data_IF_744405421032
#
_entry.id   IF_744405421032
#
_cell.length_a   1.000
_cell.length_b   1.000
_cell.length_c   1.000
_cell.angle_alpha   90.00
_cell.angle_beta   90.00
_cell.angle_gamma   90.00
#
_symmetry.space_group_name_H-M   'P 1'
#
loop_
_entity.id
_entity.type
_entity.pdbx_description
1 polymer ?
#
# COMPACT_ATOMS: atom_id res chain seq x y z
N UNK A 1 -23.57 5.23 8.05
CA UNK A 1 -21.83 4.11 8.38
C UNK A 1 -21.36 5.02 9.61
N UNK A 2 -20.76 5.75 8.80
CA UNK A 2 -19.81 6.75 9.62
C UNK A 2 -20.49 7.18 10.95
N UNK A 3 -21.30 7.64 10.71
CA UNK A 3 -22.63 8.28 11.83
C UNK A 3 -22.44 7.37 13.28
N UNK A 4 -23.16 6.05 12.60
CA UNK A 4 -23.04 4.92 13.22
C UNK A 4 -22.13 4.67 14.28
N UNK A 5 -20.81 4.02 13.74
CA UNK A 5 -19.65 4.23 14.40
C UNK A 5 -18.42 5.05 15.24
N UNK A 6 -18.99 5.98 14.87
CA UNK A 6 -19.17 7.38 15.79
C UNK A 6 -19.70 7.45 17.22
N UNK A 7 -20.90 6.63 17.58
CA UNK A 7 -21.45 6.54 18.37
C UNK A 7 -20.70 6.04 19.52
N UNK A 8 -21.01 6.83 20.76
CA UNK A 8 -20.35 6.35 21.66
C UNK A 8 -20.64 4.92 22.65
N UNK A 9 -19.45 4.24 22.54
CA UNK A 9 -19.60 2.76 22.82
C UNK A 9 -20.04 1.69 21.72
N UNK A 10 -19.77 2.08 20.59
CA UNK A 10 -19.43 1.31 19.11
C UNK A 10 -18.31 0.25 19.76
N UNK A 11 -17.52 0.82 19.95
CA UNK A 11 -16.16 -0.28 20.10
C UNK A 11 -16.33 -1.58 21.68
N UNK A 12 -16.79 -1.03 22.44
CA UNK A 12 -17.45 -1.90 23.38
C UNK A 12 -18.63 -2.87 23.36
N UNK A 13 -18.92 -2.23 22.11
CA UNK A 13 -20.08 -2.79 21.95
C UNK A 13 -20.48 -4.16 21.49
N UNK A 14 -21.06 -5.38 21.71
CA UNK A 14 -20.95 -6.60 21.50
C UNK A 14 -20.63 -7.27 20.14
N UNK A 15 -20.34 -7.99 19.54
CA UNK A 15 -20.73 -8.34 17.98
C UNK A 15 -21.74 -8.72 17.55
N UNK A 16 -22.95 -9.07 17.87
CA UNK A 16 -23.91 -9.38 17.92
C UNK A 16 -24.72 -8.29 17.66
N UNK A 17 -24.26 -7.29 18.17
CA UNK A 17 -24.99 -6.08 18.18
C UNK A 17 -24.94 -5.24 17.22
N UNK A 18 -23.78 -5.21 16.96
CA UNK A 18 -22.91 -4.15 15.67
C UNK A 18 -23.03 -5.12 14.55
N UNK A 19 -22.88 -6.68 14.65
CA UNK A 19 -23.53 -7.28 12.85
C UNK A 19 -24.83 -7.23 12.65
N UNK A 20 -25.63 -6.94 13.48
CA UNK A 20 -27.25 -6.36 13.33
C UNK A 20 -27.46 -4.95 12.94
N UNK A 21 -26.88 -4.47 13.71
CA UNK A 21 -26.68 -3.02 13.35
C UNK A 21 -26.24 -2.77 11.77
N UNK A 22 -25.25 -3.44 11.13
CA UNK A 22 -24.72 -3.14 10.17
C UNK A 22 -25.51 -4.16 8.64
N UNK A 23 -25.84 -5.06 9.26
CA UNK A 23 -26.84 -5.98 8.32
C UNK A 23 -28.15 -5.06 7.97
N UNK A 24 -28.71 -4.38 8.73
CA UNK A 24 -29.71 -3.99 8.71
C UNK A 24 -29.65 -2.52 7.77
N UNK A 25 -27.99 -2.16 6.95
CA UNK A 25 -27.79 -1.24 6.07
C UNK A 25 -27.44 -1.83 5.12
N UNK A 26 -27.92 -3.39 4.82
CA UNK A 26 -27.32 -3.39 3.06
C UNK A 26 -28.28 -3.03 2.12
N UNK A 27 -27.81 -2.53 0.92
CA UNK A 27 -28.24 -1.56 -0.05
C UNK A 27 -28.61 -2.45 -1.57
N UNK A 28 -29.18 -2.78 -2.27
CA UNK A 28 -29.73 -3.71 -3.31
C UNK A 28 -29.65 -2.36 -4.39
N UNK A 29 -28.56 -2.47 -5.12
CA UNK A 29 -28.78 -1.09 -6.34
C UNK A 29 -29.46 -1.31 -7.52
N UNK A 30 -29.74 -0.84 -8.58
CA UNK A 30 -30.41 -0.60 -9.61
C UNK A 30 -30.54 -2.21 -10.57
N UNK A 31 -29.47 -2.62 -10.82
CA UNK A 31 -28.81 -3.50 -11.07
C UNK A 31 -29.07 -4.84 -10.44
N UNK A 32 -29.63 -4.93 -8.88
CA UNK A 32 -29.85 -6.16 -8.31
C UNK A 32 -28.61 -6.55 -7.24
N UNK A 33 -27.26 -6.00 -7.50
CA UNK A 33 -26.04 -6.10 -6.72
C UNK A 33 -26.66 -5.49 -5.67
N UNK A 34 -26.05 -6.33 -4.56
CA UNK A 34 -26.14 -6.77 -3.04
C UNK A 34 -25.07 -5.65 -2.48
N UNK A 35 -25.09 -4.51 -1.66
CA UNK A 35 -23.77 -3.81 -1.21
C UNK A 35 -23.99 -3.37 0.19
N UNK A 36 -23.04 -3.45 0.98
CA UNK A 36 -22.24 -2.94 2.28
C UNK A 36 -21.46 -2.47 2.55
N UNK A 37 -21.37 -1.21 3.19
CA UNK A 37 -20.65 -0.18 3.45
C UNK A 37 -20.40 -0.59 4.95
N UNK A 38 -19.15 -0.78 5.40
CA UNK A 38 -18.85 -1.69 6.57
C UNK A 38 -16.77 -1.22 6.52
N UNK A 39 -16.56 -2.46 7.39
CA UNK A 39 -15.14 -2.07 7.80
C UNK A 39 -14.09 -1.54 6.53
N UNK A 40 -13.23 -0.61 7.10
CA UNK A 40 -12.34 -0.13 6.62
C UNK A 40 -12.65 1.00 5.75
N UNK A 41 -13.71 1.52 6.12
CA UNK A 41 -14.92 2.16 5.42
C UNK A 41 -15.35 1.99 4.10
N UNK A 42 -14.96 0.95 3.23
CA UNK A 42 -14.83 0.56 2.43
C UNK A 42 -16.43 -0.21 1.60
N UNK A 43 -16.52 -0.43 0.31
CA UNK A 43 -17.62 -0.68 -0.16
C UNK A 43 -17.59 -1.99 -0.26
N UNK A 44 -18.39 -3.30 -0.16
CA UNK A 44 -18.25 -3.97 -0.35
C UNK A 44 -19.34 -4.94 -1.28
N UNK A 45 -19.22 -5.99 -2.48
CA UNK A 45 -20.21 -6.24 -3.18
C UNK A 45 -20.30 -7.89 -2.74
N UNK A 46 -21.89 -8.68 -2.67
CA UNK A 46 -22.16 -9.78 -2.60
C UNK A 46 -21.66 -10.76 -3.66
N UNK A 47 -21.62 -11.64 -4.21
CA UNK A 47 -21.37 -12.50 -5.24
C UNK A 47 -22.28 -13.46 -5.22
N UNK A 48 -22.94 -12.94 -6.20
CA UNK A 48 -24.87 -13.75 -6.02
C UNK A 48 -24.44 -15.48 -6.26
N UNK A 49 -23.20 -15.91 -6.59
CA UNK A 49 -23.23 -17.07 -6.99
C UNK A 49 -22.61 -17.96 -5.40
N UNK A 50 -21.44 -17.65 -5.09
CA UNK A 50 -21.46 -18.15 -3.13
C UNK A 50 -21.74 -17.41 -1.94
N UNK A 51 -22.53 -16.09 -2.40
CA UNK A 51 -22.77 -15.19 -1.26
C UNK A 51 -21.87 -14.65 -0.78
N UNK A 52 -20.62 -14.31 -0.78
CA UNK A 52 -19.63 -14.13 -0.44
C UNK A 52 -19.71 -12.67 -0.40
N UNK A 53 -18.86 -11.54 0.47
CA UNK A 53 -18.40 -10.37 0.29
C UNK A 53 -17.49 -9.71 -0.21
N UNK A 54 -17.23 -9.26 -1.13
CA UNK A 54 -15.68 -8.85 -1.85
C UNK A 54 -15.75 -7.36 -1.61
N UNK A 55 -14.83 -7.04 -1.80
CA UNK A 55 -14.53 -5.12 -1.76
C UNK A 55 -14.15 -4.75 -3.39
N UNK A 56 -15.22 -4.41 -3.20
CA UNK A 56 -15.73 -3.52 -4.48
C UNK A 56 -16.28 -2.23 -4.23
N UNK A 57 -15.81 -1.32 -5.04
CA UNK A 57 -16.09 0.03 -5.41
C UNK A 57 -17.63 0.43 -5.64
N UNK A 58 -18.27 0.96 -5.46
CA UNK A 58 -19.80 1.30 -5.35
C UNK A 58 -19.94 2.00 -7.14
N UNK A 59 -21.15 1.41 -7.44
CA UNK A 59 -21.43 1.40 -8.74
C UNK A 59 -21.77 3.59 -8.98
N UNK A 60 -21.16 3.54 -10.41
CA UNK A 60 -21.13 5.04 -10.89
C UNK A 60 -22.72 5.38 -11.69
N UNK A 61 -23.12 6.67 -11.64
CA UNK A 61 -24.27 6.75 -12.72
C UNK A 61 -25.93 6.15 -11.97
N UNK A 62 -26.01 5.44 -13.27
CA UNK A 62 -27.83 5.27 -12.66
C UNK A 62 -27.76 4.29 -11.62
N UNK A 63 -27.02 3.26 -11.83
CA UNK A 63 -27.48 2.23 -10.91
C UNK A 63 -27.02 2.85 -9.04
N UNK A 64 -26.04 3.99 -9.07
CA UNK A 64 -26.58 4.47 -7.96
C UNK A 64 -27.94 4.88 -7.74
N UNK A 65 -28.45 5.49 -8.60
CA UNK A 65 -29.22 6.64 -7.84
C UNK A 65 -30.83 5.77 -7.49
N UNK A 66 -31.04 4.71 -7.78
CA UNK A 66 -32.07 4.09 -7.72
C UNK A 66 -31.95 2.54 -6.39
N UNK A 67 -30.60 3.38 -5.72
CA UNK A 67 -30.50 2.17 -5.05
C UNK A 67 -30.96 1.99 -3.31
N UNK A 68 -31.65 1.18 -2.57
CA UNK A 68 -32.74 1.14 -1.73
C UNK A 68 -32.03 0.30 -0.56
N UNK A 69 -32.19 0.77 1.04
CA UNK A 69 -31.79 -0.48 1.74
C UNK A 69 -33.27 -1.09 2.03
N UNK A 70 -32.27 -2.65 1.96
CA UNK A 70 -33.52 -3.89 2.12
C UNK A 70 -32.99 -4.80 3.14
N UNK A 71 -31.46 -4.20 4.27
CA UNK A 71 -31.33 -5.26 4.99
C UNK A 71 -31.03 -6.76 4.47
N UNK A 72 -29.88 -7.25 5.65
CA UNK A 72 -29.41 -8.95 5.65
C UNK A 72 -29.98 -9.67 6.33
N UNK A 73 -30.92 -10.54 6.07
CA UNK A 73 -31.23 -11.97 6.99
C UNK A 73 -29.63 -13.04 7.49
N UNK A 74 -29.11 -12.62 6.67
CA UNK A 74 -27.37 -13.56 7.19
C UNK A 74 -26.58 -13.15 8.04
N UNK A 75 -25.90 -13.94 9.04
CA UNK A 75 -25.33 -13.34 9.80
C UNK A 75 -23.53 -13.10 9.02
N UNK A 76 -23.42 -11.63 9.24
CA UNK A 76 -22.28 -11.22 8.67
C UNK A 76 -20.70 -11.69 9.59
N UNK A 77 -19.66 -12.05 8.78
CA UNK A 77 -18.54 -12.68 9.31
C UNK A 77 -18.07 -11.62 9.85
N UNK A 78 -17.06 -11.45 11.00
CA UNK A 78 -16.19 -10.81 11.65
C UNK A 78 -15.81 -9.12 11.16
N UNK A 79 -15.34 -9.89 9.36
CA UNK A 79 -14.29 -9.50 8.77
C UNK A 79 -15.11 -7.89 8.29
N UNK A 80 -16.52 -7.65 8.47
CA UNK A 80 -17.24 -7.02 7.34
C UNK A 80 -18.22 -5.74 8.53
N UNK A 81 -17.95 -6.18 9.82
CA UNK A 81 -18.28 -5.23 10.90
C UNK A 81 -17.51 -4.85 11.28
N UNK A 82 -17.52 -3.28 10.91
CA UNK A 82 -16.45 -1.97 11.78
C UNK A 82 -15.98 -1.93 13.12
N UNK A 83 -14.91 -1.89 13.57
CA UNK A 83 -14.54 -1.87 15.02
C UNK A 83 -13.81 -0.20 15.91
N UNK A 84 -14.89 0.95 14.56
CA UNK A 84 -14.16 1.68 14.96
C UNK A 84 -12.44 2.79 14.39
N UNK A 85 -11.90 1.94 14.60
CA UNK A 85 -10.29 2.88 14.14
C UNK A 85 -10.12 2.35 12.91
N UNK A 86 -11.08 1.65 12.13
CA UNK A 86 -10.99 1.24 10.80
C UNK A 86 -11.66 2.40 9.92
N UNK A 87 -12.42 3.14 10.05
CA UNK A 87 -12.93 4.30 9.78
C UNK A 87 -12.10 5.36 10.30
N UNK A 88 -10.76 5.25 11.08
CA UNK A 88 -10.51 6.84 11.29
C UNK A 88 -9.09 6.86 10.71
N UNK A 89 -8.75 5.96 9.56
CA UNK A 89 -7.48 5.59 9.82
C UNK A 89 -6.61 6.76 8.83
N UNK A 90 -5.65 7.02 8.27
CA UNK A 90 -4.36 7.76 7.43
C UNK A 90 -4.54 7.01 6.45
N UNK A 91 -5.00 7.74 5.19
CA UNK A 91 -4.93 7.03 4.14
C UNK A 91 -3.47 6.99 3.35
N UNK A 92 -2.66 8.02 3.89
CA UNK A 92 -1.84 8.50 3.34
C UNK A 92 -1.78 9.23 2.05
N UNK A 93 -0.45 9.49 1.07
CA UNK A 93 -0.27 9.98 0.12
C UNK A 93 -0.14 8.82 -1.12
N UNK A 94 -1.12 8.69 -1.92
CA UNK A 94 -1.08 7.67 -3.20
C UNK A 94 0.71 8.22 -4.40
N UNK A 95 0.47 9.51 -4.18
CA UNK A 95 1.82 10.28 -4.61
C UNK A 95 2.96 9.71 -3.92
N UNK A 96 3.67 8.49 -4.54
CA UNK A 96 4.56 8.29 -4.10
C UNK A 96 5.70 8.51 -3.95
N UNK A 97 6.71 8.53 -5.02
CA UNK A 97 7.86 9.16 -5.64
C UNK A 97 6.91 10.01 -7.06
N UNK A 98 5.75 10.12 -7.35
CA UNK A 98 5.79 10.89 -8.32
C UNK A 98 5.01 12.29 -8.13
N UNK A 99 5.76 13.42 -8.68
CA UNK A 99 5.33 14.60 -8.74
C UNK A 99 6.53 15.22 -7.89
N UNK A 100 6.18 16.25 -7.53
CA UNK A 100 7.30 17.14 -6.75
C UNK A 100 8.33 16.44 -5.18
N UNK A 101 9.48 16.59 -5.39
CA UNK A 101 10.44 16.18 -4.61
C UNK A 101 9.76 15.99 -2.87
N UNK A 102 10.62 15.34 -2.03
CA UNK A 102 10.16 15.14 -0.41
C UNK A 102 10.62 16.31 -0.28
N UNK A 103 10.11 17.02 0.97
CA UNK A 103 10.44 18.49 0.94
C UNK A 103 11.60 17.90 1.58
N UNK A 104 12.40 19.19 1.71
CA UNK A 104 13.78 19.06 1.48
C UNK A 104 14.37 18.74 3.10
N UNK A 105 13.12 19.18 4.03
CA UNK A 105 13.84 18.74 5.81
C UNK A 105 13.67 17.55 6.10
N UNK A 106 13.19 16.56 5.28
CA UNK A 106 12.84 15.21 5.44
C UNK A 106 13.96 14.81 4.73
N UNK A 107 14.29 15.00 3.95
CA UNK A 107 15.55 14.61 2.68
C UNK A 107 17.06 14.71 3.43
N UNK A 108 16.99 16.24 3.67
CA UNK A 108 18.41 16.50 4.91
C UNK A 108 17.81 15.76 5.86
N UNK A 109 16.97 15.41 6.90
CA UNK A 109 16.97 14.27 7.55
C UNK A 109 17.78 13.35 7.67
N UNK A 110 17.19 12.29 6.59
CA UNK A 110 17.78 11.11 6.03
C UNK A 110 19.03 11.49 5.50
N UNK A 111 19.81 12.34 4.61
CA UNK A 111 21.08 12.58 4.58
C UNK A 111 21.76 12.71 5.80
N UNK A 112 21.05 13.50 7.04
CA UNK A 112 22.18 13.04 8.39
C UNK A 112 22.26 12.12 8.90
N UNK A 113 21.55 11.25 8.86
CA UNK A 113 21.16 9.68 9.75
C UNK A 113 22.31 8.82 8.16
N UNK A 114 22.85 9.22 7.23
CA UNK A 114 23.25 8.48 6.22
C UNK A 114 24.88 8.89 6.57
N UNK A 115 25.16 10.75 6.82
CA UNK A 115 26.45 10.67 6.92
C UNK A 115 26.79 10.14 8.41
N UNK A 116 26.23 10.10 9.42
CA UNK A 116 26.30 9.96 10.87
C UNK A 116 26.78 8.20 11.15
N UNK A 117 26.05 7.72 10.05
CA UNK A 117 25.91 5.89 10.22
C UNK A 117 26.08 4.97 9.20
N UNK A 118 26.71 5.97 7.87
CA UNK A 118 26.79 5.27 6.33
C UNK A 118 28.36 4.58 6.47
N UNK A 119 29.14 5.36 7.36
CA UNK A 119 30.67 4.58 6.94
C UNK A 119 30.97 3.93 8.74
N UNK A 120 30.33 3.18 8.95
CA UNK A 120 30.08 2.14 10.00
C UNK A 120 30.96 0.73 9.25
N UNK A 121 31.73 0.41 10.54
CA UNK A 121 32.27 -0.96 9.83
C UNK A 121 31.62 -1.87 9.47
N UNK A 122 31.96 -2.29 8.51
CA UNK A 122 30.82 -4.14 7.65
C UNK A 122 30.65 -5.45 9.09
N UNK A 123 32.20 -4.97 9.72
CA UNK A 123 31.95 -5.94 10.60
C UNK A 123 31.23 -6.20 11.86
N UNK A 124 30.75 -4.67 12.28
CA UNK A 124 30.11 -4.46 13.22
C UNK A 124 28.31 -4.74 12.71
N UNK A 125 28.42 -4.37 11.87
CA UNK A 125 27.48 -4.30 11.47
C UNK A 125 26.82 -4.73 9.75
N UNK A 126 27.28 -6.10 9.51
CA UNK A 126 27.39 -6.95 8.13
C UNK A 126 25.68 -6.39 7.70
N UNK A 127 25.77 -7.06 6.53
CA UNK A 127 24.61 -7.08 5.76
C UNK A 127 24.28 -9.13 5.54
N UNK A 128 23.38 -10.30 6.58
CA UNK A 128 23.69 -11.01 5.95
C UNK A 128 22.10 -11.67 5.37
N UNK A 129 21.25 -11.14 4.87
CA UNK A 129 20.25 -11.56 4.22
C UNK A 129 19.48 -10.61 3.20
N UNK A 130 18.90 -11.70 2.05
CA UNK A 130 17.98 -11.26 1.33
C UNK A 130 17.38 -10.20 1.96
N UNK A 131 16.35 -9.20 1.17
CA UNK A 131 16.80 -8.86 -0.30
C UNK A 131 18.41 -7.33 -0.19
N UNK A 132 18.61 -7.41 1.20
CA UNK A 132 19.52 -6.17 1.21
C UNK A 132 20.95 -6.25 0.46
N UNK A 133 21.60 -7.85 -0.04
CA UNK A 133 22.41 -8.28 -0.50
C UNK A 133 22.36 -7.90 -1.84
N UNK A 134 21.72 -8.51 -2.43
CA UNK A 134 21.64 -8.15 -3.68
C UNK A 134 21.03 -6.54 -3.92
N UNK A 135 20.94 -5.80 -3.11
CA UNK A 135 20.77 -4.10 -3.71
C UNK A 135 21.97 -3.68 -3.86
N UNK A 136 22.82 -3.87 -2.51
CA UNK A 136 24.10 -3.13 -2.17
C UNK A 136 25.37 -3.89 -2.42
N UNK A 137 26.48 -2.57 -2.85
CA UNK A 137 27.92 -3.35 -2.28
C UNK A 137 28.68 -4.05 -1.33
N UNK A 138 29.64 -4.97 -1.87
CA UNK A 138 30.06 -5.28 -0.93
C UNK A 138 30.34 -4.88 0.47
N UNK A 139 30.97 -3.93 0.21
CA UNK A 139 31.67 -3.34 1.53
C UNK A 139 30.22 -1.97 2.36
N UNK A 140 29.04 -2.39 2.27
CA UNK A 140 28.11 -1.39 2.60
C UNK A 140 27.70 -2.35 4.13
N UNK A 141 27.68 -1.15 5.04
CA UNK A 141 26.96 -1.80 6.44
C UNK A 141 25.61 -1.56 6.30
N UNK A 142 24.82 -2.48 7.35
CA UNK A 142 24.00 -2.82 7.25
C UNK A 142 22.95 -1.36 8.20
N UNK A 143 24.12 -0.67 8.47
CA UNK A 143 23.05 0.93 8.92
C UNK A 143 22.44 1.76 7.84
N UNK A 144 23.25 1.56 6.56
CA UNK A 144 22.63 2.10 5.04
C UNK A 144 21.71 1.27 4.88
N UNK A 145 21.68 0.31 4.54
CA UNK A 145 20.52 -1.37 4.60
C UNK A 145 19.49 -0.85 5.32
N UNK A 146 19.35 -0.53 7.05
CA UNK A 146 18.23 0.12 7.74
C UNK A 146 17.52 1.23 7.27
N UNK A 147 18.29 2.39 6.67
CA UNK A 147 18.25 3.68 6.34
C UNK A 147 17.49 3.59 5.05
N UNK A 148 17.72 3.01 4.04
CA UNK A 148 17.14 2.44 2.46
C UNK A 148 15.59 1.76 3.09
N UNK A 149 15.89 0.78 3.71
CA UNK A 149 14.77 -0.66 3.84
C UNK A 149 13.98 0.39 4.48
N UNK A 150 14.00 1.16 5.34
CA UNK A 150 13.22 1.91 6.69
C UNK A 150 12.46 2.95 5.30
N UNK A 151 12.85 3.76 4.53
CA UNK A 151 12.46 4.87 3.36
C UNK A 151 11.78 3.60 2.48
N UNK A 152 12.44 2.97 1.53
CA UNK A 152 10.98 2.15 1.03
C UNK A 152 10.13 1.38 1.94
N UNK A 153 10.14 0.51 3.00
CA UNK A 153 9.19 0.17 3.53
C UNK A 153 8.16 1.21 4.25
N UNK A 154 8.24 2.28 4.69
CA UNK A 154 7.30 3.36 4.90
C UNK A 154 6.78 4.42 3.62
N UNK A 155 7.88 4.40 2.09
CA UNK A 155 6.68 4.36 1.00
C UNK A 155 5.06 3.84 1.18
N UNK A 156 4.43 4.70 1.41
CA UNK A 156 2.79 4.53 1.41
C UNK A 156 2.65 3.59 -0.27
N UNK A 157 2.82 4.31 -1.25
CA UNK A 157 2.69 4.11 -2.71
C UNK A 157 4.07 3.53 -3.14
N UNK A 158 4.14 2.03 -4.42
CA UNK A 158 5.61 1.80 -4.55
C UNK A 158 6.01 3.34 -5.61
N UNK A 159 7.32 2.93 -4.97
CA UNK A 159 8.49 3.80 -5.19
C UNK A 159 9.08 3.16 -6.28
N UNK A 160 9.33 4.31 -7.24
CA UNK A 160 10.52 3.84 -8.73
C UNK A 160 11.48 4.82 -8.70
N UNK A 161 12.81 4.83 -9.58
CA UNK A 161 13.90 5.59 -9.47
C UNK A 161 13.24 6.95 -10.67
N UNK A 162 13.07 7.98 -10.30
CA UNK A 162 12.65 8.98 -10.81
C UNK A 162 13.12 10.32 -10.15
N UNK A 163 14.71 10.24 -10.29
CA UNK A 163 15.41 11.68 -9.96
C UNK A 163 14.97 12.12 -8.70
N UNK A 164 14.62 11.09 -8.04
CA UNK A 164 14.36 12.05 -6.65
C UNK A 164 15.39 12.35 -5.47
N UNK A 165 15.39 13.10 -5.11
CA UNK A 165 16.67 14.02 -4.29
C UNK A 165 16.86 12.98 -2.66
N UNK A 166 15.48 12.02 -2.20
CA UNK A 166 15.69 11.09 -1.46
C UNK A 166 16.39 9.95 -1.63
N UNK A 167 16.03 9.21 -3.36
CA UNK A 167 16.61 8.30 -3.48
C UNK A 167 18.22 7.93 -4.29
N UNK A 168 18.32 9.18 -4.79
CA UNK A 168 19.95 9.80 -5.63
C UNK A 168 20.96 9.59 -4.32
N UNK A 169 20.65 9.77 -3.04
CA UNK A 169 21.70 10.04 -2.42
C UNK A 169 21.88 8.50 -1.65
N UNK A 170 21.63 7.44 -2.20
CA UNK A 170 21.78 6.07 -1.99
C UNK A 170 22.79 5.52 -2.92
N UNK A 171 22.99 6.53 -3.97
CA UNK A 171 23.48 5.91 -5.49
C UNK A 171 24.94 5.37 -5.05
N UNK A 172 26.35 6.02 -4.00
CA UNK A 172 26.94 5.93 -3.85
C UNK A 172 27.40 4.25 -3.11
N UNK A 173 25.84 3.71 -2.19
CA UNK A 173 25.84 2.68 -1.82
C UNK A 173 25.48 1.49 -2.74
N UNK A 174 24.90 1.84 -3.75
CA UNK A 174 23.81 0.61 -4.61
C UNK A 174 24.83 -0.38 -5.18
N UNK A 175 25.17 -2.01 -5.36
CA UNK A 175 25.68 -2.23 -5.99
C UNK A 175 25.55 -2.09 -7.38
N UNK A 176 24.66 -1.69 -7.77
CA UNK A 176 24.01 -1.18 -9.48
C UNK A 176 23.79 -0.23 -9.23
N UNK A 177 24.00 1.12 -9.91
CA UNK A 177 23.60 2.38 -9.85
C UNK A 177 22.20 2.25 -11.10
N UNK A 178 21.59 2.91 -9.91
CA UNK A 178 20.56 3.71 -10.38
C UNK A 178 20.32 4.28 -11.85
N UNK A 179 19.29 3.37 -12.48
CA UNK A 179 19.38 3.46 -14.35
C UNK A 179 19.08 5.16 -14.98
N UNK A 180 19.24 6.22 -13.75
CA UNK A 180 18.89 7.23 -14.33
C UNK A 180 17.78 8.00 -14.92
N UNK A 181 18.13 8.76 -15.95
CA UNK A 181 16.88 9.49 -16.70
C UNK A 181 16.26 8.35 -18.09
N UNK A 182 17.14 7.51 -18.29
CA UNK A 182 16.89 6.48 -19.58
C UNK A 182 15.93 5.48 -19.24
N UNK A 183 15.74 5.37 -18.23
CA UNK A 183 14.51 3.84 -17.43
C UNK A 183 13.98 4.53 -16.77
N UNK A 184 12.82 4.17 -16.40
CA UNK A 184 11.95 3.62 -14.85
C UNK A 184 12.08 2.58 -14.63
N UNK A 185 13.00 2.62 -12.77
CA UNK A 185 12.72 1.03 -12.19
C UNK A 185 12.24 1.44 -11.18
N UNK A 186 11.18 0.43 -10.74
CA UNK A 186 10.51 0.10 -9.81
C UNK A 186 10.44 -0.38 -8.57
N UNK A 187 10.72 0.14 -7.32
CA UNK A 187 11.64 -0.14 -6.22
C UNK A 187 10.68 -1.40 -5.29
N UNK A 188 10.91 -2.30 -5.22
CA UNK A 188 10.38 -3.69 -4.08
C UNK A 188 10.50 -3.05 -2.74
N UNK A 189 9.82 -2.52 -2.15
CA UNK A 189 9.78 -2.35 -0.80
C UNK A 189 10.31 -3.72 0.08
N UNK A 190 10.99 -3.72 0.91
CA UNK A 190 11.36 -4.60 1.63
C UNK A 190 10.64 -5.42 2.13
N UNK A 191 10.42 -6.69 3.00
CA UNK A 191 9.49 -6.87 3.88
C UNK A 191 9.47 -6.92 4.87
N UNK A 192 9.04 -6.68 6.27
CA UNK A 192 9.36 -5.99 7.32
C UNK A 192 9.96 -7.37 8.23
N UNK A 193 9.88 -8.50 7.85
CA UNK A 193 11.15 -9.34 8.16
C UNK A 193 12.35 -9.05 7.67
N UNK A 194 12.55 -8.55 6.69
CA UNK A 194 13.72 -8.01 6.41
C UNK A 194 14.80 -6.97 7.14
N UNK A 195 13.72 -6.27 7.93
CA UNK A 195 13.83 -5.08 8.56
C UNK A 195 14.25 -5.36 9.79
N UNK A 196 13.26 -6.41 10.75
CA UNK A 196 14.04 -6.87 11.87
C UNK A 196 14.78 -7.88 11.62
N UNK A 197 15.30 -8.29 10.46
CA UNK A 197 16.54 -9.22 10.59
C UNK A 197 17.82 -8.94 10.37
N UNK A 198 17.86 -7.37 10.46
CA UNK A 198 18.97 -6.53 10.57
C UNK A 198 19.06 -6.77 11.82
N UNK A 199 18.28 -6.12 12.79
CA UNK A 199 18.02 -6.49 14.32
C UNK A 199 18.55 -7.74 14.43
N UNK A 200 17.94 -8.59 14.48
CA UNK A 200 17.62 -10.20 14.75
C UNK A 200 19.02 -10.95 14.78
N UNK A 201 19.86 -10.48 13.42
CA UNK A 201 21.07 -11.04 13.23
C UNK A 201 21.89 -10.63 14.04
N UNK A 202 22.00 -9.14 14.43
CA UNK A 202 23.29 -8.80 15.75
C UNK A 202 22.27 -9.08 16.96
N UNK A 203 21.48 -9.40 17.90
CA UNK A 203 21.19 -10.27 19.23
C UNK A 203 21.66 -11.98 17.98
N UNK A 204 21.30 -12.38 17.56
CA UNK A 204 21.78 -13.91 17.76
C UNK A 204 22.90 -13.70 17.43
N UNK A 205 23.91 -12.77 17.11
CA UNK A 205 25.52 -12.62 17.31
C UNK A 205 26.33 -12.34 18.72
N UNK A 206 24.79 -12.05 19.64
CA UNK A 206 25.12 -11.67 20.67
C UNK A 206 26.10 -9.98 20.82
N UNK A 207 25.44 -9.41 19.82
CA UNK A 207 26.42 -7.87 19.63
C UNK A 207 25.02 -6.79 19.72
N UNK A 208 24.23 -7.27 21.29
CA UNK A 208 23.71 -6.39 21.11
C UNK A 208 23.32 -4.70 21.09
N UNK A 209 24.80 -4.19 21.24
CA UNK A 209 24.58 -2.96 21.44
C UNK A 209 24.52 -2.40 20.50
N UNK A 210 24.73 -2.88 19.32
CA UNK A 210 24.63 -2.96 17.81
C UNK A 210 23.54 -2.94 17.35
N UNK A 211 22.76 -4.51 18.09
CA UNK A 211 20.68 -4.73 17.93
C UNK A 211 20.58 -3.37 17.98
N UNK A 212 20.24 -2.93 18.81
CA UNK A 212 19.59 -1.17 19.89
C UNK A 212 20.31 0.07 18.86
N UNK A 213 21.31 -0.39 17.91
CA UNK A 213 21.58 0.93 17.54
C UNK A 213 21.04 1.01 15.66
N UNK A 214 20.95 -0.24 15.57
CA UNK A 214 20.24 -0.69 14.57
C UNK A 214 18.58 -0.44 14.60
N UNK A 215 18.04 -0.94 15.28
CA UNK A 215 16.59 -0.31 15.73
C UNK A 215 16.24 1.18 15.84
N UNK A 216 17.12 1.75 16.72
CA UNK A 216 17.16 3.06 17.35
C UNK A 216 16.98 4.26 15.78
N UNK A 217 18.30 3.33 14.83
CA UNK A 217 18.35 4.16 12.95
C UNK A 217 16.69 3.78 12.46
N UNK A 218 16.53 2.40 12.26
CA UNK A 218 15.01 2.49 12.16
C UNK A 218 14.12 3.50 12.60
N UNK A 219 14.21 3.96 14.05
CA UNK A 219 13.26 4.32 14.67
C UNK A 219 13.00 6.09 14.08
N UNK A 220 14.41 6.55 14.14
CA UNK A 220 15.11 7.62 13.76
C UNK A 220 14.82 8.64 12.36
N UNK A 221 14.76 7.02 11.53
CA UNK A 221 14.38 7.36 9.99
C UNK A 221 12.94 7.23 10.13
N UNK A 222 12.33 6.38 10.75
CA UNK A 222 10.69 6.39 10.89
C UNK A 222 10.32 7.77 11.55
N UNK A 223 10.81 8.47 12.62
CA UNK A 223 10.31 9.97 13.02
C UNK A 223 10.92 10.92 12.03
N UNK A 224 12.10 10.76 10.90
CA UNK A 224 12.06 12.17 10.21
C UNK A 224 11.17 11.75 8.94
N UNK A 225 11.12 10.68 8.65
CA UNK A 225 9.98 10.30 6.92
C UNK A 225 8.30 10.91 7.71
N UNK A 226 7.33 10.42 9.04
CA UNK A 226 6.65 11.08 9.61
C UNK A 226 6.22 12.31 9.48
N UNK A 227 6.90 12.98 8.94
CA UNK A 227 6.65 14.45 8.65
C UNK A 227 6.26 15.20 7.21
N UNK A 228 6.11 14.07 6.34
CA UNK A 228 5.34 14.05 5.47
C UNK A 228 4.35 12.62 4.97
N UNK A 229 3.29 13.16 4.52
CA UNK A 229 2.17 12.32 4.05
C UNK A 229 2.06 11.21 3.25
N UNK A 230 3.23 10.97 2.24
CA UNK A 230 3.45 9.68 1.26
C UNK A 230 4.19 8.54 2.27
N UNK A 231 4.59 9.06 3.47
CA UNK A 231 5.43 7.89 4.53
C UNK A 231 4.56 7.93 6.37
N UNK A 232 4.41 8.90 6.56
CA UNK A 232 3.53 9.12 7.64
C UNK A 232 2.70 7.85 8.48
N UNK A 233 1.34 6.97 7.35
CA UNK A 233 0.95 5.99 7.94
C UNK A 233 1.74 4.92 8.45
N UNK A 234 2.62 4.08 7.44
CA UNK A 234 3.75 3.55 7.63
C UNK A 234 4.73 3.57 8.74
N UNK A 235 5.35 5.33 8.23
CA UNK A 235 6.23 5.24 9.42
C UNK A 235 5.58 6.02 11.08
N UNK A 236 4.54 6.08 11.48
CA UNK A 236 3.92 5.53 12.80
C UNK A 236 3.65 3.85 13.21
N UNK A 237 3.30 3.14 12.27
CA UNK A 237 3.05 1.68 12.29
C UNK A 237 4.27 1.24 12.77
N UNK A 238 5.43 1.72 11.75
CA UNK A 238 7.01 0.99 12.63
C UNK A 238 7.55 1.37 13.65
N UNK A 239 7.21 2.92 13.96
CA UNK A 239 7.20 3.18 15.09
C UNK A 239 7.10 2.54 16.48
N UNK A 240 5.54 2.22 15.97
CA UNK A 240 4.89 1.59 17.51
C UNK A 240 5.16 0.09 17.82
N UNK A 241 5.40 -0.29 16.58
CA UNK A 241 5.92 -1.68 16.56
C UNK A 241 7.33 -1.70 17.04
N UNK A 242 8.51 -0.73 16.82
CA UNK A 242 9.44 -1.39 17.59
C UNK A 242 10.45 -0.78 18.95
N UNK A 243 9.19 0.55 19.49
CA UNK A 243 9.28 1.53 20.28
C UNK A 243 9.41 0.92 21.43
N UNK A 244 8.22 -0.35 21.37
CA UNK A 244 8.93 -0.91 23.06
C UNK A 244 10.25 -1.66 23.50
N UNK A 245 10.77 -1.99 22.02
CA UNK A 245 12.63 -3.01 22.65
C UNK A 245 13.26 -1.56 22.41
N UNK A 246 13.05 -0.26 22.07
CA UNK A 246 13.89 0.56 22.35
C UNK A 246 13.06 1.40 24.45
N UNK A 247 12.25 0.95 24.73
CA UNK A 247 12.08 1.59 25.92
C UNK A 247 12.81 0.27 26.89
N UNK A 248 12.48 -1.41 26.77
CA UNK A 248 13.07 -1.83 27.57
C UNK A 248 13.83 -3.01 26.27
N UNK A 249 15.20 -2.60 26.40
CA UNK A 249 15.92 -3.40 25.55
C UNK A 249 16.57 -5.07 25.91
N UNK A 250 16.12 -6.04 25.26
CA UNK A 250 16.34 -7.27 25.38
C UNK A 250 14.26 -8.09 25.51
N UNK A 251 13.64 -7.29 25.18
CA UNK A 251 12.30 -7.45 25.05
C UNK A 251 11.59 -8.61 24.22
N UNK A 252 12.99 -8.48 22.87
CA UNK A 252 12.55 -9.26 21.42
C UNK A 252 13.67 -9.94 21.21
N UNK A 253 14.71 -10.31 22.30
CA UNK A 253 15.53 -11.13 22.49
C UNK A 253 15.16 -12.97 21.79
N UNK A 254 14.53 -13.03 22.48
CA UNK A 254 13.82 -14.21 22.63
C UNK A 254 12.94 -15.36 20.80
N UNK A 255 12.18 -13.80 20.27
CA UNK A 255 11.76 -13.60 18.60
C UNK A 255 12.91 -13.84 18.32
N UNK A 256 14.01 -13.07 17.99
CA UNK A 256 15.31 -12.94 17.78
C UNK A 256 15.81 -14.61 17.35
N UNK A 257 15.91 -14.82 18.51
CA UNK A 257 16.76 -16.47 18.22
C UNK A 257 15.75 -17.37 17.55
N UNK A 258 14.37 -17.16 17.63
CA UNK A 258 13.47 -17.87 16.98
C UNK A 258 13.42 -18.00 15.47
N UNK A 259 13.97 -16.41 14.82
CA UNK A 259 14.05 -16.07 13.53
C UNK A 259 13.16 -15.02 13.32
N UNK A 260 13.64 -14.64 11.91
CA UNK A 260 13.02 -13.22 11.60
C UNK A 260 11.37 -13.04 11.11
N UNK A 261 11.07 -14.29 10.97
CA UNK A 261 9.37 -14.54 11.00
C UNK A 261 8.58 -14.21 12.30
N UNK A 262 9.26 -15.16 13.12
CA UNK A 262 8.84 -14.51 14.54
C UNK A 262 8.99 -13.06 15.13
N UNK A 263 10.09 -12.40 15.13
CA UNK A 263 10.41 -11.79 15.54
C UNK A 263 8.98 -10.34 14.18
N UNK A 264 8.94 -10.47 13.33
CA UNK A 264 8.12 -9.39 12.51
C UNK A 264 6.68 -9.87 13.15
N UNK A 265 5.88 -10.84 13.58
CA UNK A 265 5.39 -11.25 13.97
C UNK A 265 4.49 -10.68 15.49
N UNK A 266 5.64 -10.34 16.46
CA UNK A 266 5.81 -9.45 17.31
C UNK A 266 5.57 -8.42 16.97
N UNK A 267 6.09 -7.70 16.61
CA UNK A 267 6.10 -6.72 15.84
C UNK A 267 5.16 -6.17 15.41
N UNK A 268 4.20 -6.91 14.29
CA UNK A 268 3.32 -6.55 13.57
C UNK A 268 2.14 -6.43 14.91
N UNK A 269 2.25 -7.96 15.87
CA UNK A 269 1.48 -7.73 17.10
C UNK A 269 1.23 -6.37 18.08
N UNK A 270 2.46 -5.33 17.77
CA UNK A 270 1.97 -4.04 18.24
C UNK A 270 1.50 -3.19 17.67
N UNK A 271 1.57 -3.18 16.32
CA UNK A 271 0.86 -2.25 15.70
C UNK A 271 -0.81 -2.02 16.01
N UNK A 272 -1.16 -0.36 16.56
CA UNK A 272 -2.29 -0.11 16.77
C UNK A 272 -3.33 -0.22 16.00
N UNK A 273 -4.48 -0.58 16.58
CA UNK A 273 -5.19 -1.15 14.79
C UNK A 273 -5.93 0.11 14.15
N UNK A 274 -5.58 1.45 14.62
CA UNK A 274 -5.69 2.66 13.82
C UNK A 274 -5.26 2.34 12.78
N UNK A 275 -3.76 1.93 12.83
CA UNK A 275 -2.82 2.12 11.92
C UNK A 275 -2.32 0.74 11.12
N UNK A 276 -2.89 -0.47 11.26
CA UNK A 276 -3.18 -1.95 11.03
C UNK A 276 -3.16 -1.75 9.45
N UNK A 277 -4.02 -0.97 8.60
CA UNK A 277 -4.31 -0.85 7.14
C UNK A 277 -3.03 -0.51 7.07
N UNK A 278 -2.00 0.27 7.21
CA UNK A 278 -0.51 0.58 6.72
C UNK A 278 0.43 -0.68 6.51
N UNK A 279 0.04 -1.70 7.45
CA UNK A 279 0.71 -3.06 7.87
C UNK A 279 0.26 -4.14 7.29
N UNK A 280 -0.79 -3.71 6.30
CA UNK A 280 -1.68 -4.90 6.03
C UNK A 280 -0.63 -5.57 5.36
N UNK A 281 0.18 -5.19 4.08
CA UNK A 281 0.92 -6.02 2.98
C UNK A 281 1.74 -6.64 3.70
N UNK A 282 2.09 -6.97 5.00
CA UNK A 282 3.15 -7.63 5.97
C UNK A 282 2.15 -9.06 6.46
N UNK A 283 1.10 -8.93 6.53
CA UNK A 283 0.03 -9.88 7.02
C UNK A 283 -0.87 -10.69 6.26
N UNK A 284 -1.50 -9.80 5.13
CA UNK A 284 -1.93 -10.19 3.92
C UNK A 284 -2.06 -9.83 2.92
N UNK A 285 -1.12 -10.63 2.48
CA UNK A 285 -0.77 -9.71 0.83
C UNK A 285 -2.40 -10.01 -0.18
N UNK A 286 -3.18 -10.71 -0.26
CA UNK A 286 -4.78 -10.86 -0.86
C UNK A 286 -4.96 -9.80 0.21
N UNK A 287 -5.52 -9.88 1.41
CA UNK A 287 -6.06 -8.17 1.69
C UNK A 287 -5.17 -6.91 1.07
N UNK A 288 -4.37 -6.75 0.45
CA UNK A 288 -3.19 -5.61 0.32
C UNK A 288 -3.45 -5.41 -1.39
N UNK A 289 -3.74 -6.74 -2.16
CA UNK A 289 -4.02 -6.75 -3.54
C UNK A 289 -5.52 -6.27 -3.67
N UNK A 290 -6.58 -6.64 -2.93
CA UNK A 290 -8.02 -6.00 -2.50
C UNK A 290 -8.02 -4.65 -2.72
N UNK A 291 -7.43 -4.01 -1.22
CA UNK A 291 -7.45 -2.90 -1.36
C UNK A 291 -6.94 -1.90 -2.23
N UNK A 292 -6.22 -2.78 -2.95
CA UNK A 292 -5.18 -1.62 -3.97
C UNK A 292 -6.28 -1.58 -5.61
N UNK A 293 -6.93 -3.00 -5.56
CA UNK A 293 -7.71 -2.93 -6.50
C UNK A 293 -8.87 -1.97 -6.37
N UNK A 294 -9.13 -1.72 -5.39
CA UNK A 294 -10.42 -1.15 -4.88
C UNK A 294 -10.27 0.04 -4.90
N UNK A 295 -8.75 0.74 -4.95
CA UNK A 295 -8.12 2.20 -4.90
C UNK A 295 -7.96 2.43 -6.15
N UNK A 296 -7.52 1.36 -6.82
CA UNK A 296 -7.60 1.85 -8.79
C UNK A 296 -8.77 2.32 -9.52
N UNK A 297 -9.68 0.86 -8.90
CA UNK A 297 -11.08 1.57 -9.60
C UNK A 297 -11.68 2.65 -8.99
N UNK A 298 -11.70 3.38 -8.26
CA UNK A 298 -12.01 4.85 -7.16
C UNK A 298 -10.79 5.56 -8.32
N UNK A 299 -9.71 5.40 -8.57
CA UNK A 299 -8.68 6.66 -8.30
C UNK A 299 -8.91 6.90 -10.67
N UNK A 300 -9.57 5.36 -10.97
CA UNK A 300 -10.10 5.99 -12.86
C UNK A 300 -11.45 5.94 -12.71
N UNK A 301 -12.11 7.00 -11.56
CA UNK A 301 -13.47 7.39 -11.53
C UNK A 301 -13.77 8.54 -12.54
N UNK A 302 -12.77 9.55 -12.97
CA UNK A 302 -12.70 10.30 -13.89
C UNK A 302 -12.96 10.01 -15.21
N UNK A 303 -12.68 8.62 -15.48
CA UNK A 303 -12.90 8.11 -17.34
C UNK A 303 -14.41 7.54 -17.08
N UNK A 304 -15.44 7.69 -16.04
CA UNK A 304 -16.75 7.89 -16.16
C UNK A 304 -17.59 8.72 -16.75
N UNK A 305 -16.90 10.13 -17.01
CA UNK A 305 -17.15 11.36 -17.54
C UNK A 305 -17.30 10.74 -19.00
N UNK A 306 -16.03 10.34 -19.47
CA UNK A 306 -16.15 10.02 -20.90
C UNK A 306 -16.53 8.84 -21.78
N UNK A 307 -17.71 8.20 -21.04
CA UNK A 307 -18.57 6.90 -21.31
C UNK A 307 -18.04 5.71 -20.63
N UNK A 308 -16.75 5.71 -20.02
CA UNK A 308 -16.39 4.58 -19.85
C UNK A 308 -16.31 4.01 -18.73
N UNK A 309 -16.51 2.66 -18.27
CA UNK A 309 -16.29 1.96 -16.90
C UNK A 309 -15.02 2.11 -16.08
N UNK A 310 -14.89 2.57 -14.89
CA UNK A 310 -14.06 2.90 -14.52
C UNK A 310 -13.76 1.56 -14.19
N UNK A 311 -14.17 0.12 -13.63
CA UNK A 311 -13.86 -1.12 -13.45
C UNK A 311 -13.59 -1.98 -14.37
N UNK A 312 -13.78 -1.50 -16.11
CA UNK A 312 -13.59 -1.85 -17.08
C UNK A 312 -12.07 -1.53 -17.42
N UNK A 313 -11.66 -0.17 -17.20
CA UNK A 313 -10.26 0.28 -17.24
C UNK A 313 -9.58 -0.43 -16.59
N UNK A 314 -9.95 -0.89 -15.06
CA UNK A 314 -9.16 -1.41 -14.40
C UNK A 314 -8.47 -2.71 -14.92
N UNK A 315 -10.10 -3.72 -15.15
CA UNK A 315 -9.37 -4.91 -15.40
C UNK A 315 -8.78 -5.31 -16.70
N UNK A 316 -8.62 -4.06 -17.47
CA UNK A 316 -8.28 -3.81 -18.61
C UNK A 316 -6.63 -3.96 -18.22
N UNK A 317 -6.16 -3.01 -17.64
CA UNK A 317 -4.83 -2.50 -17.17
C UNK A 317 -4.37 -4.01 -16.16
N UNK A 318 -4.90 -4.27 -15.48
CA UNK A 318 -4.73 -5.89 -14.80
C UNK A 318 -4.60 -6.81 -15.89
N UNK A 319 -5.34 -6.81 -16.71
CA UNK A 319 -5.32 -8.07 -17.40
C UNK A 319 -3.72 -7.78 -18.40
N UNK A 320 -3.33 -6.58 -19.03
CA UNK A 320 -2.62 -6.19 -19.77
C UNK A 320 -1.41 -6.65 -18.67
N UNK A 321 -0.88 -6.51 -17.78
CA UNK A 321 -0.07 -6.68 -16.32
C UNK A 321 -0.16 -8.11 -16.28
N UNK A 322 -0.99 -8.79 -15.94
CA UNK A 322 -0.75 -10.08 -15.83
C UNK A 322 -0.60 -10.88 -17.39
N UNK A 323 -0.58 -10.15 -18.74
CA UNK A 323 -0.39 -11.00 -19.80
C UNK A 323 1.01 -10.97 -19.79
N UNK A 324 1.51 -9.86 -19.51
CA UNK A 324 3.53 -9.01 -19.43
C UNK A 324 3.74 -10.35 -18.52
N UNK A 325 3.66 -10.26 -17.32
CA UNK A 325 3.80 -10.84 -16.21
C UNK A 325 4.51 -12.15 -15.82
N UNK A 326 3.04 -12.66 -15.78
CA UNK A 326 2.73 -14.00 -15.07
C UNK A 326 0.89 -14.51 -15.55
N UNK A 327 1.03 -14.90 -16.55
CA UNK A 327 -0.25 -15.42 -17.61
C UNK A 327 -0.97 -16.71 -16.19
N UNK A 328 -0.15 -17.07 -15.25
CA UNK A 328 -0.35 -18.36 -14.39
C UNK A 328 -1.13 -17.71 -12.73
N UNK A 329 -1.05 -16.11 -12.46
CA UNK A 329 -1.45 -15.38 -11.51
C UNK A 329 -2.77 -15.48 -11.70
N UNK A 330 -3.78 -15.66 -12.71
CA UNK A 330 -4.75 -15.41 -12.48
C UNK A 330 -6.04 -16.33 -11.75
N UNK A 331 -5.84 -17.24 -11.52
CA UNK A 331 -6.38 -18.78 -10.92
C UNK A 331 -6.13 -18.43 -9.32
N UNK A 332 -4.66 -17.96 -9.15
CA UNK A 332 -4.27 -17.05 -7.77
C UNK A 332 -5.35 -15.80 -7.45
N UNK A 333 -5.34 -14.76 -8.42
CA UNK A 333 -6.01 -13.70 -8.27
C UNK A 333 -7.59 -13.62 -7.96
N UNK A 334 -8.08 -14.51 -9.13
CA UNK A 334 -9.46 -14.86 -9.43
C UNK A 334 -10.35 -14.75 -8.03
N UNK A 335 -9.78 -15.16 -6.97
CA UNK A 335 -10.69 -15.40 -5.38
C UNK A 335 -10.54 -13.85 -4.55
N UNK A 336 -9.72 -13.25 -5.12
CA UNK A 336 -9.56 -11.98 -4.52
C UNK A 336 -10.37 -11.02 -5.33
N UNK A 337 -10.70 -10.95 -6.27
CA UNK A 337 -11.03 -10.10 -7.53
C UNK A 337 -12.32 -9.87 -7.04
N UNK A 338 -13.63 -9.04 -6.98
CA UNK A 338 -14.59 -8.68 -7.20
C UNK A 338 -15.37 -9.33 -8.29
N UNK A 339 -16.79 -10.03 -8.42
CA UNK A 339 -17.14 -11.06 -9.73
C UNK A 339 -17.33 -10.47 -11.18
N UNK A 340 -17.36 -8.77 -10.73
CA UNK A 340 -17.51 -8.13 -11.97
C UNK A 340 -16.31 -7.49 -12.74
N UNK A 341 -15.07 -7.64 -11.71
CA UNK A 341 -14.08 -7.36 -12.35
C UNK A 341 -13.21 -8.50 -12.71
N UNK A 342 -13.49 -9.96 -11.95
CA UNK A 342 -12.88 -11.06 -12.17
C UNK A 342 -13.04 -11.26 -13.47
N UNK A 343 -14.61 -11.09 -14.15
CA UNK A 343 -15.05 -11.26 -15.46
C UNK A 343 -14.74 -10.90 -16.44
N UNK A 344 -14.28 -9.57 -16.13
CA UNK A 344 -13.41 -8.34 -16.90
C UNK A 344 -12.25 -9.24 -17.18
N UNK A 345 -11.63 -9.32 -16.46
CA UNK A 345 -9.81 -9.43 -16.57
C UNK A 345 -10.21 -10.85 -17.31
N UNK A 346 -10.95 -11.99 -17.01
CA UNK A 346 -10.92 -13.15 -17.79
C UNK A 346 -11.58 -12.90 -19.45
N UNK A 347 -12.58 -11.84 -19.53
CA UNK A 347 -12.64 -11.86 -21.21
C UNK A 347 -11.44 -10.96 -21.49
N UNK A 348 -10.74 -10.11 -20.95
CA UNK A 348 -9.49 -9.21 -21.35
C UNK A 348 -8.43 -10.56 -22.09
N UNK A 349 -7.96 -11.44 -21.49
CA UNK A 349 -7.17 -12.38 -21.91
C UNK A 349 -7.33 -13.37 -22.21
N UNK A 350 -8.72 -13.43 -22.85
CA UNK A 350 -9.36 -14.85 -23.56
C UNK A 350 -9.47 -14.46 -25.25
N UNK A 351 -9.75 -12.59 -25.36
CA UNK A 351 -10.45 -12.25 -26.27
C UNK A 351 -9.35 -11.16 -27.08
N UNK A 352 -8.81 -11.81 -27.87
CA UNK A 352 -7.77 -11.16 -29.09
C UNK A 352 -8.10 -9.68 -29.53
N UNK A 353 -9.79 -9.13 -29.42
CA UNK A 353 -10.35 -8.15 -30.08
C UNK A 353 -10.66 -7.04 -28.73
N UNK A 354 -10.27 -7.36 -27.59
CA UNK A 354 -10.62 -6.22 -26.31
C UNK A 354 -9.32 -5.63 -26.46
N UNK A 355 -8.26 -5.37 -27.29
CA UNK A 355 -6.93 -4.35 -27.09
C UNK A 355 -7.35 -3.90 -28.31
N UNK A 356 -8.13 -2.75 -28.05
CA UNK A 356 -7.37 -1.62 -28.27
C UNK A 356 -8.26 -0.53 -27.22
N UNK A 357 -8.29 0.41 -26.56
CA UNK A 357 -8.29 1.40 -25.89
C UNK A 357 -7.94 2.19 -26.85
N UNK A 358 -8.87 3.14 -27.84
CA UNK A 358 -8.84 4.10 -28.94
C UNK A 358 -8.38 5.18 -28.04
N UNK A 359 -8.10 5.17 -26.66
CA UNK A 359 -7.81 6.48 -25.07
C UNK A 359 -6.92 6.67 -24.79
N UNK A 360 -5.30 4.99 -25.19
CA UNK A 360 -4.48 5.20 -24.63
C UNK A 360 -3.26 5.93 -25.65
N UNK A 361 -3.93 6.42 -26.75
CA UNK A 361 -2.70 6.74 -27.76
C UNK A 361 -3.07 8.28 -27.18
N UNK A 362 -1.38 8.74 -26.67
CA UNK A 362 -0.91 9.47 -26.44
C UNK A 362 -1.42 10.71 -27.46
N UNK A 363 -1.50 12.06 -27.14
CA UNK A 363 -1.84 13.15 -27.96
C UNK A 363 -0.22 12.68 -28.79
N UNK A 364 -0.66 12.56 -30.12
CA UNK A 364 0.62 13.02 -31.00
C UNK A 364 1.39 13.75 -30.93
N UNK A 365 2.71 13.59 -30.81
CA UNK A 365 3.95 14.87 -30.60
C UNK A 365 4.10 15.36 -31.54
N UNK A 366 2.75 16.45 -32.21
CA UNK A 366 2.91 16.79 -33.09
C UNK A 366 1.83 18.35 -33.46
N UNK A 367 0.47 18.16 -32.49
CA UNK A 367 -0.39 19.10 -32.78
C UNK A 367 -0.22 19.93 -31.59
N UNK A 368 0.27 21.09 -31.62
CA UNK A 368 0.14 22.58 -31.04
C UNK A 368 -0.89 23.07 -31.51
N UNK A 369 -1.83 22.84 -30.26
CA UNK A 369 -3.39 23.77 -30.58
C UNK A 369 -2.39 25.40 -30.29
N UNK A 370 -2.46 25.86 -31.22
CA UNK A 370 -2.31 27.33 -31.65
C UNK A 370 -3.65 27.61 -31.06
N UNK A 371 -3.50 27.90 -29.66
CA UNK A 371 -4.64 29.35 -28.93
C UNK A 371 -4.29 30.67 -29.30
N UNK A 372 -4.56 31.32 -29.77
CA UNK A 372 -4.68 32.74 -29.71
C UNK A 372 -4.12 34.04 -31.11
N UNK A 373 -5.46 34.73 -31.31
CA UNK A 373 -4.96 35.86 -32.03
C UNK A 373 -6.39 36.08 -32.92
N UNK A 374 -7.25 36.54 -32.44
CA UNK A 374 -7.75 38.15 -31.93
C UNK A 374 -7.56 38.98 -33.42
N UNK A 375 -8.28 39.94 -33.90
CA UNK A 375 -8.44 40.38 -34.72
C UNK A 375 -8.28 39.81 -36.72
N UNK A 376 -9.86 40.47 -37.44
CA UNK A 376 -10.49 41.79 -37.46
C UNK A 376 -10.99 41.71 -38.99
N UNK A 377 -12.47 42.36 -38.76
CA UNK A 377 -12.93 43.10 -39.78
C UNK A 377 -13.75 42.93 -40.85
N UNK A 378 -14.83 43.60 -41.01
CA UNK A 378 -15.84 43.47 -42.02
C UNK A 378 -15.58 42.96 -43.58
N UNK A 379 -16.50 42.33 -44.14
CA UNK A 379 -16.88 42.76 -44.89
C UNK A 379 -18.82 42.06 -45.24
#
# INVERSE_FOLDING_TARGET
MRALVALPGWGVSPFAVRAREVASRVVVAADGGRWLFGANARWRLQDPVDGRWHLAPPPVGEARVGARVVGCGSVLVPQLVPFGPDFAFDRGSTQGFVGPDVPGGVSEGVRRLLKAHGRRSREDFPIAAEPFVSVFAGDVPSTVAAVWGTVLWCAYAPAFDGNEVLLSMFGEFLGRPLPGDEWVRWLVPPPLSALAGLYGERVRAGAAASAVRLLALVADTAAVLGADARFRPRAAALMAMVEPELHSPGLDARSAKLGDVALREVWSARCPAHLADAAVGELSPGERFRHAAYDLVQALGFVAERGVSPRAAAGAWLAADLSAVEPKALDLLSGWLDPKLRRIVHAVLNDEGWITPGWLEAPEPGRVRSYGTTEEVQL
#
